data_IF_305857932723
#
_entry.id   IF_305857932723
#
_cell.length_a   1.000
_cell.length_b   1.000
_cell.length_c   1.000
_cell.angle_alpha   90.00
_cell.angle_beta   90.00
_cell.angle_gamma   90.00
#
_symmetry.space_group_name_H-M   'P 1'
#
loop_
_entity.id
_entity.type
_entity.pdbx_description
1 polymer ?
#
# COMPACT_ATOMS: atom_id res chain seq x y z
N UNK A 1 25.70 13.67 9.30
CA UNK A 1 25.46 15.62 9.55
C UNK A 1 24.02 15.62 9.10
N UNK A 2 23.34 15.74 10.56
CA UNK A 2 21.73 16.33 10.92
C UNK A 2 21.66 17.45 10.43
N UNK A 3 20.80 18.40 10.03
CA UNK A 3 20.64 19.47 10.11
C UNK A 3 19.30 19.75 10.91
N UNK A 4 19.89 20.53 12.29
CA UNK A 4 18.87 20.14 13.59
C UNK A 4 18.60 21.82 13.42
N UNK A 5 17.40 22.01 12.89
CA UNK A 5 15.91 22.45 13.15
C UNK A 5 15.92 24.57 13.77
N UNK A 6 17.08 25.25 13.05
CA UNK A 6 17.02 26.29 13.12
C UNK A 6 18.42 27.36 11.92
N UNK A 7 18.31 26.25 10.87
CA UNK A 7 18.93 27.28 10.00
C UNK A 7 17.82 27.88 8.46
N UNK A 8 16.85 28.05 8.87
CA UNK A 8 15.72 28.49 8.29
C UNK A 8 15.51 29.91 8.75
N UNK A 9 16.27 30.60 8.92
CA UNK A 9 15.83 31.97 9.23
C UNK A 9 15.77 32.83 7.50
N UNK A 10 14.74 34.00 8.06
CA UNK A 10 14.57 35.03 7.12
C UNK A 10 16.45 35.83 6.99
N UNK A 11 15.77 36.84 5.95
CA UNK A 11 17.46 38.04 5.75
C UNK A 11 17.59 38.67 7.10
N UNK A 12 16.46 38.76 7.97
CA UNK A 12 16.72 39.61 9.24
C UNK A 12 17.17 39.12 10.29
N UNK A 13 17.12 37.14 10.22
CA UNK A 13 17.66 36.61 11.16
C UNK A 13 16.02 35.78 11.98
N UNK A 14 14.96 36.01 11.44
CA UNK A 14 13.29 35.16 12.16
C UNK A 14 13.19 34.22 11.97
N UNK A 15 12.40 33.52 12.92
CA UNK A 15 12.18 32.02 12.63
C UNK A 15 11.35 32.05 11.64
N UNK A 16 11.11 31.14 10.70
CA UNK A 16 9.75 30.33 9.81
C UNK A 16 9.19 29.72 10.53
N UNK A 17 7.94 29.91 10.62
CA UNK A 17 6.90 28.38 11.29
C UNK A 17 6.14 27.87 10.30
N UNK A 18 6.72 26.35 10.19
CA UNK A 18 6.03 25.14 9.33
C UNK A 18 4.51 25.16 9.72
N UNK A 19 3.18 24.78 8.91
CA UNK A 19 2.55 24.04 9.78
C UNK A 19 2.28 22.90 7.93
N UNK A 20 2.08 21.28 8.80
CA UNK A 20 2.12 20.56 7.94
C UNK A 20 0.34 20.26 7.52
N UNK A 21 -0.12 19.54 6.85
CA UNK A 21 -1.55 19.17 6.85
C UNK A 21 -1.68 17.93 5.67
N UNK A 22 -2.71 17.25 5.86
CA UNK A 22 -2.41 16.02 4.74
C UNK A 22 -4.36 15.79 4.60
N UNK A 23 -4.44 15.37 3.67
CA UNK A 23 -6.14 14.97 3.18
C UNK A 23 -5.97 13.78 1.92
N UNK A 24 -7.02 12.94 2.19
CA UNK A 24 -8.13 12.75 2.99
C UNK A 24 -7.41 12.62 4.60
N UNK A 25 -7.77 13.36 5.57
CA UNK A 25 -7.36 14.04 6.85
C UNK A 25 -7.53 12.68 8.26
N UNK A 26 -6.31 12.49 8.81
CA UNK A 26 -6.42 12.27 10.52
C UNK A 26 -6.74 13.78 10.99
N UNK A 27 -7.30 14.49 10.47
CA UNK A 27 -8.18 15.82 10.93
C UNK A 27 -7.64 17.01 11.54
N UNK A 28 -6.30 16.93 11.25
CA UNK A 28 -5.14 17.94 11.96
C UNK A 28 -4.07 18.27 11.50
N UNK A 29 -3.87 19.59 11.88
CA UNK A 29 -2.25 19.95 11.83
C UNK A 29 -1.32 18.73 12.57
N UNK A 30 -0.16 18.13 11.40
CA UNK A 30 0.07 16.84 11.92
C UNK A 30 1.71 17.41 12.37
N UNK A 31 1.96 18.36 12.23
CA UNK A 31 3.14 19.13 12.61
C UNK A 31 3.84 20.39 12.83
N UNK A 32 4.65 21.06 13.21
CA UNK A 32 5.33 22.53 13.32
C UNK A 32 6.34 22.04 12.84
N UNK A 33 7.33 21.14 12.91
CA UNK A 33 8.49 20.59 12.70
C UNK A 33 8.80 20.77 11.11
N UNK A 34 10.13 21.49 10.95
CA UNK A 34 10.31 21.37 9.65
C UNK A 34 10.81 19.99 8.39
N UNK A 35 10.66 18.54 9.61
CA UNK A 35 10.52 17.43 8.88
C UNK A 35 9.70 16.80 9.82
N UNK A 36 9.07 15.87 9.22
CA UNK A 36 7.89 15.09 9.87
C UNK A 36 8.16 13.44 9.44
N UNK A 37 7.83 12.66 9.80
CA UNK A 37 7.51 11.23 9.57
C UNK A 37 6.40 10.58 9.79
N UNK A 38 5.53 10.12 8.92
CA UNK A 38 4.20 9.59 8.81
C UNK A 38 4.48 8.54 8.16
N UNK A 39 3.27 7.69 8.15
CA UNK A 39 2.44 6.16 8.36
C UNK A 39 1.25 6.80 6.99
N UNK A 40 1.27 6.29 5.88
CA UNK A 40 0.05 6.60 5.19
C UNK A 40 0.07 5.23 4.54
N UNK A 41 -1.68 4.82 4.73
CA UNK A 41 -2.76 3.47 4.61
C UNK A 41 -3.56 3.79 3.14
N UNK A 42 -3.48 4.89 2.54
CA UNK A 42 -4.15 5.62 1.74
C UNK A 42 -3.58 6.40 0.55
N UNK A 43 -3.96 7.05 -0.45
CA UNK A 43 -3.52 8.16 -1.10
C UNK A 43 -4.09 9.35 -0.53
N UNK A 44 -2.55 10.46 -0.26
CA UNK A 44 -2.37 11.16 0.74
C UNK A 44 -2.29 12.09 -0.04
N UNK A 45 -2.47 13.76 -0.05
CA UNK A 45 -1.89 15.00 -0.54
C UNK A 45 -1.05 15.35 0.51
N UNK A 46 -0.01 15.69 0.55
CA UNK A 46 0.79 16.28 1.89
C UNK A 46 0.44 18.03 1.81
N UNK A 47 0.12 18.84 2.63
CA UNK A 47 1.00 19.95 2.26
C UNK A 47 1.56 21.15 3.07
N UNK A 48 2.33 21.47 2.72
CA UNK A 48 3.54 22.26 3.75
C UNK A 48 2.93 24.02 3.74
N UNK A 49 2.69 24.85 4.26
CA UNK A 49 2.56 26.15 4.91
C UNK A 49 3.68 26.34 5.74
N UNK A 50 4.33 27.98 5.44
CA UNK A 50 5.46 28.54 5.81
C UNK A 50 5.10 29.77 6.00
N UNK A 51 5.31 29.85 7.44
CA UNK A 51 4.42 31.22 7.55
C UNK A 51 6.19 32.19 8.57
N UNK A 52 5.84 33.29 8.56
CA UNK A 52 6.97 34.26 8.82
C UNK A 52 6.54 34.56 10.49
N UNK A 53 7.64 35.61 11.00
CA UNK A 53 7.34 35.83 12.48
C UNK A 53 5.82 36.99 13.00
N UNK A 54 5.26 37.36 11.65
CA UNK A 54 4.29 38.10 11.88
C UNK A 54 3.44 37.07 11.78
N UNK A 55 3.21 36.15 11.38
CA UNK A 55 2.09 35.35 10.84
C UNK A 55 1.49 35.06 9.18
N UNK A 56 2.17 35.94 8.45
CA UNK A 56 2.08 36.13 7.37
C UNK A 56 2.61 34.86 6.57
N UNK A 57 1.72 34.51 5.40
CA UNK A 57 2.00 33.08 4.52
C UNK A 57 2.98 33.42 3.37
N UNK A 58 4.22 32.96 3.57
CA UNK A 58 5.53 33.34 2.98
C UNK A 58 5.69 32.28 1.73
N UNK A 59 5.20 30.79 2.14
CA UNK A 59 5.17 30.13 1.05
C UNK A 59 4.27 28.81 1.34
N UNK A 60 4.02 27.87 0.15
CA UNK A 60 3.19 26.97 -0.14
C UNK A 60 3.83 25.68 -0.50
N UNK A 61 3.79 24.61 -0.31
CA UNK A 61 4.06 24.01 -1.36
C UNK A 61 3.02 22.23 -1.03
N UNK A 62 3.04 21.53 -2.25
CA UNK A 62 2.33 20.18 -2.33
C UNK A 62 2.63 18.88 -2.88
N UNK A 63 2.61 17.74 -2.13
CA UNK A 63 2.90 16.42 -2.83
C UNK A 63 1.66 15.54 -2.72
N UNK A 64 1.30 14.86 -3.30
CA UNK A 64 0.83 13.36 -3.70
C UNK A 64 1.63 12.02 -2.93
N UNK A 65 1.18 11.34 -2.66
CA UNK A 65 1.70 10.23 -1.70
C UNK A 65 0.41 9.10 -2.21
N UNK A 66 0.93 8.66 -3.49
CA UNK A 66 -0.25 7.43 -4.11
C UNK A 66 -0.01 5.92 -3.24
N UNK A 67 -1.11 5.76 -2.18
CA UNK A 67 -0.75 4.19 -1.79
C UNK A 67 -1.92 3.05 -2.56
N UNK A 68 -1.32 2.50 -3.29
CA UNK A 68 -1.91 1.14 -3.98
C UNK A 68 -2.06 0.17 -3.01
N UNK A 69 -3.16 0.02 -2.03
CA UNK A 69 -3.02 -1.27 -1.23
C UNK A 69 -3.21 -2.40 -1.80
N UNK A 70 -2.96 -3.70 -1.78
CA UNK A 70 -3.56 -5.06 -2.20
C UNK A 70 -5.01 -5.17 -2.16
N UNK A 71 -5.25 -6.20 -2.57
CA UNK A 71 -6.99 -6.59 -2.28
C UNK A 71 -6.40 -7.53 -0.80
N UNK A 72 -7.55 -7.54 -0.35
CA UNK A 72 -7.52 -8.64 1.12
C UNK A 72 -8.64 -9.55 0.62
N UNK A 73 -7.73 -10.69 0.31
CA UNK A 73 -7.94 -11.86 -0.20
C UNK A 73 -8.02 -12.80 1.04
N UNK A 74 -8.37 -14.20 1.24
CA UNK A 74 -8.04 -15.20 1.92
C UNK A 74 -7.77 -16.34 1.01
N UNK A 75 -7.01 -17.28 1.39
CA UNK A 75 -7.06 -18.40 0.21
C UNK A 75 -7.26 -19.36 1.60
N UNK A 76 -7.51 -20.40 1.06
CA UNK A 76 -8.05 -22.04 1.96
C UNK A 76 -6.49 -21.93 2.56
N UNK A 77 -6.43 -22.73 3.91
CA UNK A 77 -5.57 -23.20 4.50
C UNK A 77 -5.14 -24.54 3.80
N UNK A 78 -3.94 -25.24 4.45
CA UNK A 78 -3.46 -26.73 4.06
C UNK A 78 -4.19 -27.80 4.37
N UNK A 79 -4.92 -28.35 3.19
CA UNK A 79 -5.96 -29.30 2.98
C UNK A 79 -5.42 -31.12 3.10
N UNK A 80 -6.39 -31.54 3.23
CA UNK A 80 -5.97 -33.02 2.49
C UNK A 80 -7.58 -33.66 2.12
N UNK A 81 -7.09 -33.79 0.74
CA UNK A 81 -8.12 -34.60 0.12
C UNK A 81 -8.30 -35.32 -0.16
N UNK A 82 -9.61 -36.74 -0.03
CA UNK A 82 -9.37 -37.88 -0.49
C UNK A 82 -9.27 -38.02 -2.09
N UNK A 83 -8.65 -39.19 -2.46
CA UNK A 83 -8.31 -39.38 -3.95
C UNK A 83 -9.84 -39.14 -4.77
N UNK A 84 -9.86 -38.41 -6.01
CA UNK A 84 -10.62 -37.54 -6.45
C UNK A 84 -11.40 -36.64 -5.92
N UNK A 85 -11.39 -36.18 -4.89
CA UNK A 85 -11.97 -34.88 -4.39
C UNK A 85 -11.43 -33.54 -5.35
N UNK A 86 -11.96 -32.43 -5.22
CA UNK A 86 -12.06 -31.02 -6.17
C UNK A 86 -11.56 -29.97 -5.10
N UNK A 87 -10.54 -29.04 -5.35
CA UNK A 87 -10.83 -28.19 -4.32
C UNK A 87 -11.04 -26.68 -5.34
N UNK A 88 -11.49 -25.64 -4.83
CA UNK A 88 -11.46 -24.19 -5.11
C UNK A 88 -10.59 -23.38 -4.64
N UNK A 89 -9.93 -23.53 -5.54
CA UNK A 89 -8.24 -22.42 -4.96
C UNK A 89 -8.74 -21.14 -5.00
N UNK A 90 -9.72 -20.58 -5.83
CA UNK A 90 -10.08 -19.03 -5.79
C UNK A 90 -11.50 -18.59 -5.19
N UNK A 91 -11.62 -19.92 -3.87
CA UNK A 91 -12.50 -19.53 -2.94
C UNK A 91 -12.01 -18.46 -1.92
N UNK A 92 -13.09 -17.79 -1.77
CA UNK A 92 -12.81 -15.88 -1.19
C UNK A 92 -12.37 -15.20 -1.94
N UNK A 93 -11.28 -15.33 -3.03
CA UNK A 93 -10.75 -14.00 -3.97
C UNK A 93 -12.30 -13.72 -4.67
N UNK A 94 -12.33 -12.03 -4.29
CA UNK A 94 -13.72 -11.40 -5.25
C UNK A 94 -12.40 -11.06 -6.39
N UNK A 95 -13.07 -10.73 -7.74
CA UNK A 95 -12.22 -10.37 -8.74
C UNK A 95 -12.21 -8.44 -8.67
N UNK A 96 -11.24 -7.91 -8.34
CA UNK A 96 -10.88 -6.36 -8.22
C UNK A 96 -10.35 -6.14 -9.17
N UNK A 97 -10.86 -4.84 -10.37
CA UNK A 97 -10.29 -4.00 -11.24
C UNK A 97 -8.69 -3.24 -10.49
N UNK A 98 -7.77 -3.68 -11.63
CA UNK A 98 -6.50 -2.95 -11.07
C UNK A 98 -5.96 -4.13 -10.48
N UNK A 99 -5.87 -5.62 -10.71
CA UNK A 99 -5.08 -6.28 -10.14
C UNK A 99 -4.93 -7.55 -10.99
N UNK A 100 -4.07 -8.13 -10.93
CA UNK A 100 -3.91 -9.21 -12.45
C UNK A 100 -3.63 -10.59 -11.19
N UNK A 101 -3.73 -12.00 -11.29
CA UNK A 101 -3.56 -13.00 -10.40
C UNK A 101 -3.37 -13.76 -11.28
N UNK A 102 -1.81 -14.84 -10.48
CA UNK A 102 -1.24 -15.55 -11.57
C UNK A 102 -1.09 -16.93 -10.54
N UNK A 103 -1.93 -17.53 -10.46
CA UNK A 103 -2.21 -19.44 -10.03
C UNK A 103 -0.53 -20.04 -10.65
N UNK A 104 -0.02 -20.69 -9.70
CA UNK A 104 1.08 -21.42 -9.95
C UNK A 104 1.34 -22.87 -8.67
N UNK A 105 1.55 -23.93 -9.33
CA UNK A 105 1.90 -25.06 -8.78
C UNK A 105 3.52 -25.43 -9.10
N UNK A 106 3.67 -26.68 -7.72
CA UNK A 106 5.09 -27.71 -7.48
C UNK A 106 4.93 -28.30 -9.12
N UNK A 107 3.44 -28.93 -9.18
CA UNK A 107 3.56 -29.98 -10.41
C UNK A 107 2.89 -29.17 -11.52
N UNK A 108 2.92 -28.07 -12.10
CA UNK A 108 2.99 -27.36 -13.20
C UNK A 108 1.51 -26.89 -13.72
N UNK A 109 0.42 -27.00 -12.61
CA UNK A 109 -0.60 -25.76 -12.96
C UNK A 109 -0.28 -24.35 -13.00
N UNK A 110 -1.00 -23.93 -13.99
CA UNK A 110 -1.37 -22.62 -13.46
C UNK A 110 -2.52 -22.12 -14.50
N UNK A 111 -3.42 -20.64 -13.64
CA UNK A 111 -4.39 -19.92 -14.46
C UNK A 111 -4.21 -18.54 -14.14
N UNK A 112 -4.48 -17.59 -14.71
CA UNK A 112 -4.64 -15.79 -14.61
C UNK A 112 -5.83 -16.03 -14.27
N UNK A 113 -6.91 -16.43 -14.15
CA UNK A 113 -8.33 -16.29 -13.37
C UNK A 113 -8.06 -15.91 -11.98
N UNK A 114 -8.73 -14.86 -11.41
CA UNK A 114 -9.07 -14.49 -9.66
C UNK A 114 -10.04 -15.80 -8.74
N UNK A 115 -10.72 -16.11 -9.67
CA UNK A 115 -11.18 -17.50 -9.15
C UNK A 115 -11.07 -18.77 -10.91
N UNK A 116 -10.25 -19.73 -10.62
CA UNK A 116 -10.35 -20.61 -11.77
C UNK A 116 -11.35 -21.56 -11.50
N UNK A 117 -11.43 -22.66 -12.40
CA UNK A 117 -12.21 -23.69 -12.12
C UNK A 117 -11.69 -24.50 -10.66
N UNK A 118 -13.08 -25.41 -10.53
CA UNK A 118 -12.38 -26.14 -9.30
C UNK A 118 -10.95 -27.14 -10.31
N UNK A 119 -10.10 -27.67 -9.29
CA UNK A 119 -9.20 -28.58 -9.24
C UNK A 119 -9.44 -30.01 -8.90
N UNK A 120 -8.95 -31.00 -9.57
CA UNK A 120 -8.54 -32.31 -8.95
C UNK A 120 -7.27 -32.63 -8.84
N UNK A 121 -6.43 -32.71 -7.74
CA UNK A 121 -4.81 -32.99 -7.00
C UNK A 121 -5.16 -34.12 -7.70
N UNK A 122 -4.04 -34.93 -8.62
CA UNK A 122 -3.49 -36.07 -8.65
C UNK A 122 -2.73 -36.62 -7.00
N UNK A 123 -1.61 -35.78 -7.03
CA UNK A 123 -0.44 -36.28 -5.52
C UNK A 123 -0.73 -34.57 -4.66
N UNK A 124 0.01 -34.84 -4.09
CA UNK A 124 0.58 -33.63 -3.17
C UNK A 124 1.77 -32.67 -3.73
N UNK A 125 0.39 -31.36 -3.83
CA UNK A 125 1.12 -30.36 -4.57
C UNK A 125 1.00 -29.02 -3.49
N UNK A 126 2.03 -27.93 -3.80
CA UNK A 126 2.24 -26.52 -3.58
C UNK A 126 1.50 -25.56 -4.51
N UNK A 127 0.59 -24.44 -3.74
CA UNK A 127 -0.50 -24.33 -5.16
C UNK A 127 0.31 -22.60 -4.06
N UNK A 128 0.75 -21.70 -5.14
CA UNK A 128 1.29 -20.10 -5.19
C UNK A 128 0.23 -19.14 -5.92
N UNK A 129 -0.45 -18.34 -5.36
CA UNK A 129 -0.54 -17.19 -5.46
C UNK A 129 0.42 -16.02 -5.92
N UNK A 130 0.20 -15.38 -6.56
CA UNK A 130 0.51 -14.14 -6.99
C UNK A 130 -0.79 -13.24 -7.34
N UNK A 131 -0.70 -12.16 -6.16
CA UNK A 131 -1.40 -11.09 -6.82
C UNK A 131 -0.60 -9.74 -7.13
N UNK A 132 -0.65 -9.09 -7.79
CA UNK A 132 -0.29 -7.62 -8.78
C UNK A 132 -1.11 -6.99 -9.05
N UNK A 133 -0.81 -5.53 -8.42
CA UNK A 133 -1.81 -4.33 -8.32
C UNK A 133 -0.80 -3.55 -9.81
N UNK A 134 -1.72 -2.51 -10.37
CA UNK A 134 -1.69 -1.57 -11.74
C UNK A 134 -0.42 -1.04 -11.34
N UNK A 135 0.09 -0.75 -10.14
CA UNK A 135 0.73 -0.01 -9.51
C UNK A 135 2.60 -0.72 -9.64
N UNK A 136 2.41 -2.27 -10.00
CA UNK A 136 3.28 -3.39 -9.94
C UNK A 136 3.90 -3.61 -8.46
N UNK A 137 2.67 -3.52 -7.39
CA UNK A 137 3.04 -3.94 -6.04
C UNK A 137 2.65 -5.46 -6.30
N UNK A 138 3.09 -6.65 -5.55
CA UNK A 138 2.79 -8.04 -5.80
C UNK A 138 2.70 -8.54 -4.08
N UNK A 139 1.42 -9.39 -3.71
CA UNK A 139 1.57 -10.06 -2.79
C UNK A 139 1.95 -11.68 -2.87
N UNK A 140 2.60 -12.52 -2.48
CA UNK A 140 2.50 -14.12 -2.90
C UNK A 140 2.03 -14.71 -1.60
N UNK A 141 1.19 -15.87 -1.98
CA UNK A 141 0.21 -16.54 -0.97
C UNK A 141 0.57 -18.26 -1.14
N UNK A 142 0.68 -18.96 -0.19
CA UNK A 142 1.50 -20.18 -0.72
C UNK A 142 0.47 -21.25 0.54
N UNK A 143 0.04 -22.38 -0.24
CA UNK A 143 -0.72 -23.38 0.79
C UNK A 143 -0.54 -24.73 0.42
#
# INVERSE_FOLDING_TARGET
>A
MGSTNTDLVDENGDAYRFEWSATPSTGTLLDTQHIITVSVTQNTIFRLEVYDVNDVLVGSDESEVEVNPLPVYSIQSNTTLCAGDTIDLGDGINAETGFTYQWSSLNGYSSTLANPPPHTPTADDTFTLTVTSDAGLSRHTKF
#
